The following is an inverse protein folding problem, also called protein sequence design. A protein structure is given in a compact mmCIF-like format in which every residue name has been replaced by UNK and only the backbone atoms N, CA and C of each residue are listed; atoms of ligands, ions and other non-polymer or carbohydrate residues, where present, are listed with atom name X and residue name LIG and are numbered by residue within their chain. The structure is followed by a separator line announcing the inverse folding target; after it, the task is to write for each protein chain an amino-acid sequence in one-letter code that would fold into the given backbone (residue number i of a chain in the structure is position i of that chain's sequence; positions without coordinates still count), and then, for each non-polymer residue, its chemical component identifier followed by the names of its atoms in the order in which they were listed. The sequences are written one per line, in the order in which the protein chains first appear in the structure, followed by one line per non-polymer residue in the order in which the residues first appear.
data_IF_749139018443
#
_entry.id   IF_749139018443
#
_cell.length_a   1.000
_cell.length_b   1.000
_cell.length_c   1.000
_cell.angle_alpha   90.00
_cell.angle_beta   90.00
_cell.angle_gamma   90.00
#
_symmetry.space_group_name_H-M   'P 1'
#
loop_
_entity.id
_entity.type
_entity.pdbx_description
1 polymer ?
#
# COMPACT_ATOMS: atom_id res chain seq x y z
N UNK A 1 -39.03 11.09 -31.83
CA UNK A 1 -38.43 10.68 -30.87
C UNK A 1 -37.11 10.85 -31.05
N UNK A 2 -37.05 12.59 -30.80
CA UNK A 2 -36.77 13.19 -29.24
C UNK A 2 -35.14 12.82 -28.98
N UNK A 3 -34.42 14.34 -29.45
CA UNK A 3 -32.93 14.94 -29.25
C UNK A 3 -32.78 14.60 -27.67
N UNK A 4 -31.91 14.83 -26.66
CA UNK A 4 -31.71 15.10 -25.50
C UNK A 4 -30.11 15.83 -25.75
N UNK A 5 -29.98 16.74 -25.90
CA UNK A 5 -28.99 17.24 -25.49
C UNK A 5 -29.33 18.10 -24.23
N UNK A 6 -28.29 18.20 -23.51
CA UNK A 6 -28.52 18.96 -22.43
C UNK A 6 -27.19 19.81 -22.01
N UNK A 7 -27.44 20.93 -22.24
CA UNK A 7 -26.68 22.02 -21.91
C UNK A 7 -26.52 22.76 -20.57
N UNK A 8 -25.40 22.95 -20.06
CA UNK A 8 -24.62 23.73 -19.02
C UNK A 8 -25.38 24.53 -18.04
N UNK A 9 -24.96 24.09 -16.63
CA UNK A 9 -25.33 25.23 -15.77
C UNK A 9 -24.02 25.31 -14.91
N UNK A 10 -23.81 26.81 -14.98
CA UNK A 10 -22.32 27.21 -14.38
C UNK A 10 -23.10 27.85 -13.06
N UNK A 11 -22.27 27.88 -11.93
CA UNK A 11 -22.53 28.55 -10.78
C UNK A 11 -21.07 28.90 -10.02
N UNK A 12 -20.59 29.89 -10.33
CA UNK A 12 -19.26 30.85 -9.93
C UNK A 12 -19.82 31.32 -8.00
N UNK A 13 -18.54 31.16 -7.62
CA UNK A 13 -18.35 32.35 -6.13
C UNK A 13 -17.16 31.64 -5.74
N UNK A 14 -16.40 33.07 -5.60
CA UNK A 14 -14.82 33.36 -4.98
C UNK A 14 -15.18 33.94 -4.04
N UNK A 15 -14.34 33.84 -3.00
CA UNK A 15 -14.12 35.03 -1.90
C UNK A 15 -12.77 34.78 -1.56
N UNK A 16 -11.86 35.77 -1.56
CA UNK A 16 -10.53 36.41 -1.05
C UNK A 16 -11.36 36.88 0.07
N UNK A 17 -10.23 36.48 1.46
CA UNK A 17 -9.70 37.50 2.73
C UNK A 17 -8.26 37.09 2.75
N UNK A 18 -7.54 37.90 2.57
CA UNK A 18 -5.72 38.09 3.19
C UNK A 18 -6.20 38.51 4.80
N UNK A 19 -4.86 37.84 5.68
CA UNK A 19 -4.10 38.22 6.80
C UNK A 19 -4.79 39.27 8.16
N UNK A 20 -4.85 38.77 8.94
CA UNK A 20 -4.28 39.20 10.40
C UNK A 20 -3.72 38.34 11.21
N UNK A 21 -2.50 39.26 11.36
CA UNK A 21 -1.27 38.27 12.37
C UNK A 21 -1.84 38.54 13.96
N UNK A 22 -1.74 37.31 14.26
CA UNK A 22 -1.46 37.23 16.53
C UNK A 22 -0.72 36.36 15.86
N UNK A 23 0.30 36.63 17.46
CA UNK A 23 1.87 35.67 17.64
C UNK A 23 0.55 34.76 18.59
N UNK A 24 1.38 33.90 18.43
CA UNK A 24 1.34 32.66 19.43
C UNK A 24 2.24 31.13 19.10
N UNK A 25 3.32 30.85 19.83
CA UNK A 25 3.85 29.80 19.40
C UNK A 25 3.31 28.66 19.13
N UNK A 26 3.65 27.66 18.57
CA UNK A 26 2.83 26.76 18.14
C UNK A 26 3.24 25.48 19.21
N UNK A 27 2.76 25.43 20.47
CA UNK A 27 3.08 24.15 21.53
C UNK A 27 3.18 22.91 20.05
N UNK A 28 4.52 22.58 19.96
CA UNK A 28 4.85 21.27 19.31
C UNK A 28 4.11 19.78 19.91
N UNK A 29 2.97 19.95 19.06
CA UNK A 29 2.37 18.70 19.50
C UNK A 29 3.61 17.49 18.60
N UNK A 30 3.96 16.68 19.99
CA UNK A 30 4.72 15.21 19.25
C UNK A 30 3.55 14.80 18.32
N UNK A 31 3.17 15.23 17.77
CA UNK A 31 2.75 13.75 16.61
C UNK A 31 3.61 13.34 15.96
N UNK A 32 3.83 12.42 16.39
CA UNK A 32 4.57 11.55 16.02
C UNK A 32 4.70 11.24 14.53
N UNK A 33 5.73 11.82 13.61
CA UNK A 33 5.63 11.86 12.15
C UNK A 33 6.50 10.29 11.66
N UNK A 34 5.12 9.54 12.32
CA UNK A 34 5.35 7.73 11.38
C UNK A 34 4.89 8.53 9.75
N UNK A 35 5.95 8.99 9.22
CA UNK A 35 5.53 9.04 7.40
C UNK A 35 5.21 7.90 7.50
N UNK A 36 3.89 7.35 7.26
CA UNK A 36 3.38 6.23 6.41
C UNK A 36 3.95 6.76 4.91
N UNK A 37 5.22 5.73 4.92
CA UNK A 37 5.74 5.63 3.87
C UNK A 37 4.80 4.63 2.60
N UNK A 38 4.01 5.54 1.89
CA UNK A 38 3.32 4.51 0.90
C UNK A 38 4.25 3.64 0.20
N UNK A 39 3.73 2.46 0.09
CA UNK A 39 5.06 1.56 -0.43
C UNK A 39 4.06 1.21 -2.23
N UNK A 40 4.89 1.98 -2.91
CA UNK A 40 5.11 1.56 -4.51
C UNK A 40 5.07 0.09 -5.00
N UNK A 41 4.70 -0.07 -5.72
CA UNK A 41 3.66 -1.45 -6.16
C UNK A 41 5.13 -2.58 -6.42
N UNK A 42 6.27 -1.38 -7.09
CA UNK A 42 7.87 -2.45 -7.05
C UNK A 42 8.14 -2.65 -6.05
N UNK A 43 8.39 -1.90 -4.68
CA UNK A 43 8.39 -2.32 -3.04
C UNK A 43 7.28 -3.49 -2.73
N UNK A 44 6.13 -3.46 -2.88
CA UNK A 44 4.93 -4.68 -2.43
C UNK A 44 5.83 -5.64 -2.98
N UNK A 45 6.18 -5.75 -4.36
CA UNK A 45 6.08 -6.93 -5.27
C UNK A 45 7.58 -7.69 -4.86
N UNK A 46 8.54 -7.03 -4.48
CA UNK A 46 10.08 -7.12 -3.79
C UNK A 46 9.71 -8.11 -2.42
N UNK A 47 9.21 -7.34 -1.76
CA UNK A 47 8.89 -8.01 -0.13
C UNK A 47 8.20 -9.13 -0.50
N UNK A 48 7.03 -9.21 -1.48
CA UNK A 48 6.01 -10.45 -1.42
C UNK A 48 7.16 -11.74 -2.16
N UNK A 49 8.07 -10.81 -2.68
CA UNK A 49 9.06 -11.84 -3.37
C UNK A 49 10.02 -12.65 -2.28
N UNK A 50 10.54 -12.00 -1.49
CA UNK A 50 11.92 -11.97 -0.23
C UNK A 50 10.74 -13.21 0.19
N UNK A 51 9.23 -12.95 0.82
CA UNK A 51 8.56 -13.76 1.74
C UNK A 51 8.56 -15.07 1.33
N UNK A 52 8.28 -15.42 -0.22
CA UNK A 52 7.74 -16.11 -0.58
C UNK A 52 8.83 -17.06 -0.61
N UNK A 53 10.33 -16.75 -0.64
CA UNK A 53 11.58 -17.55 -1.00
C UNK A 53 11.95 -18.20 0.29
N UNK A 54 11.35 -17.26 1.39
CA UNK A 54 11.84 -17.52 2.96
C UNK A 54 10.73 -18.66 3.22
N UNK A 55 9.69 -18.47 2.99
CA UNK A 55 8.81 -19.49 3.57
C UNK A 55 9.17 -21.04 2.53
N UNK A 56 9.34 -20.69 1.41
CA UNK A 56 9.81 -22.15 0.55
C UNK A 56 11.04 -22.55 1.01
N UNK A 57 12.12 -22.05 1.48
CA UNK A 57 13.44 -22.24 1.38
C UNK A 57 13.34 -22.76 3.45
N UNK A 58 12.59 -22.10 4.02
CA UNK A 58 12.87 -22.74 5.70
C UNK A 58 11.73 -23.66 5.85
N UNK A 59 10.68 -23.78 4.73
CA UNK A 59 9.69 -24.69 4.74
C UNK A 59 8.48 -24.36 5.87
N UNK A 60 8.57 -23.04 5.70
CA UNK A 60 7.10 -22.41 6.85
C UNK A 60 6.13 -22.70 5.83
N UNK A 61 4.62 -23.00 6.42
CA UNK A 61 3.73 -23.36 6.01
C UNK A 61 2.99 -22.03 5.42
N UNK A 62 2.62 -21.88 4.00
CA UNK A 62 2.00 -20.87 3.36
C UNK A 62 0.69 -20.31 3.91
N UNK A 63 -0.23 -21.09 5.04
CA UNK A 63 -0.62 -20.47 5.86
C UNK A 63 -0.79 -19.43 6.97
N UNK A 64 1.00 -19.53 7.74
CA UNK A 64 1.48 -18.86 8.68
C UNK A 64 1.12 -17.45 8.12
N UNK A 65 1.43 -16.41 6.67
CA UNK A 65 1.43 -15.32 6.45
C UNK A 65 -0.52 -14.76 6.54
N UNK A 66 -1.30 -15.58 7.04
CA UNK A 66 -2.34 -15.38 7.13
C UNK A 66 -2.95 -15.39 8.79
N UNK A 67 -1.95 -15.87 9.60
CA UNK A 67 -2.06 -16.03 10.83
C UNK A 67 -1.85 -14.35 11.27
N UNK A 68 -3.23 -13.90 12.56
CA UNK A 68 -3.11 -12.38 13.08
C UNK A 68 -2.00 -12.10 13.79
N UNK A 69 -1.36 -12.97 14.19
CA UNK A 69 -0.07 -12.53 15.21
C UNK A 69 1.19 -12.09 14.44
N UNK A 70 1.14 -12.92 13.31
CA UNK A 70 1.82 -12.69 12.07
C UNK A 70 1.71 -11.68 11.27
N UNK A 71 0.43 -11.21 10.83
CA UNK A 71 -0.09 -10.06 10.18
C UNK A 71 0.40 -8.44 11.41
N UNK A 72 0.36 -8.70 12.45
CA UNK A 72 0.43 -8.16 13.72
C UNK A 72 1.98 -7.81 13.75
N UNK A 73 2.74 -8.66 13.90
CA UNK A 73 4.26 -8.52 13.53
C UNK A 73 4.66 -7.82 12.40
N UNK A 74 4.18 -8.16 11.00
CA UNK A 74 4.29 -7.20 9.51
C UNK A 74 3.80 -6.05 10.11
N UNK A 75 2.87 -5.43 10.39
CA UNK A 75 2.77 -4.17 10.37
C UNK A 75 3.30 -3.84 11.55
N UNK A 76 3.93 -4.21 12.69
CA UNK A 76 5.07 -3.63 13.42
C UNK A 76 6.01 -3.21 12.75
N UNK A 77 6.76 -3.85 11.59
CA UNK A 77 7.64 -3.56 10.21
C UNK A 77 7.30 -2.46 9.45
N UNK A 78 6.06 -2.32 8.73
CA UNK A 78 5.62 -1.38 7.80
C UNK A 78 4.21 -1.33 8.26
N UNK A 79 3.32 -0.22 8.56
CA UNK A 79 1.93 0.40 9.00
C UNK A 79 1.20 0.09 7.94
N UNK A 80 1.97 0.33 6.66
CA UNK A 80 1.11 0.82 5.27
C UNK A 80 1.30 -1.01 4.32
N UNK A 81 1.79 -1.55 5.46
CA UNK A 81 1.72 -3.35 4.44
C UNK A 81 1.10 -3.79 4.90
N UNK A 82 0.36 -4.32 3.48
CA UNK A 82 -0.52 -5.18 3.76
C UNK A 82 -0.34 -6.66 3.30
N UNK A 83 -0.34 -7.85 4.07
CA UNK A 83 -0.07 -8.94 3.48
C UNK A 83 -0.98 -9.48 2.69
N UNK A 84 0.26 -10.51 1.48
CA UNK A 84 -0.73 -11.73 0.78
C UNK A 84 -1.65 -12.24 1.49
N UNK A 85 -2.63 -13.15 0.61
CA UNK A 85 -3.14 -14.09 0.70
C UNK A 85 -2.07 -15.47 0.09
N UNK A 86 -2.27 -16.53 1.41
CA UNK A 86 -1.51 -17.95 1.28
C UNK A 86 -1.89 -18.15 -0.44
N UNK A 87 -2.78 -18.26 -0.85
CA UNK A 87 -2.87 -18.54 -2.66
C UNK A 87 -1.97 -17.90 -3.49
N UNK A 88 -2.26 -16.43 -3.17
CA UNK A 88 -1.38 -15.46 -3.87
C UNK A 88 0.18 -15.46 -4.00
N UNK A 89 0.36 -15.88 -2.66
CA UNK A 89 2.20 -15.96 -2.09
C UNK A 89 2.51 -17.45 -2.55
N UNK A 90 1.85 -18.64 -2.85
CA UNK A 90 2.02 -20.26 -3.08
C UNK A 90 1.42 -20.46 -3.97
N UNK A 91 0.52 -20.12 -5.29
CA UNK A 91 0.62 -19.69 -6.57
C UNK A 91 1.47 -19.28 -7.70
N UNK A 92 1.09 -17.31 -7.39
CA UNK A 92 1.81 -16.58 -8.68
C UNK A 92 2.84 -16.23 -8.40
N UNK A 93 3.19 -16.20 -7.01
CA UNK A 93 4.71 -16.16 -6.70
C UNK A 93 5.93 -17.61 -6.99
N UNK A 94 5.75 -18.57 -6.94
CA UNK A 94 6.25 -19.88 -7.47
C UNK A 94 6.30 -19.82 -8.85
N UNK A 95 5.39 -20.09 -9.97
CA UNK A 95 5.42 -19.98 -10.98
C UNK A 95 6.03 -18.76 -11.70
N UNK A 96 6.04 -17.70 -10.76
CA UNK A 96 7.00 -16.23 -11.12
C UNK A 96 8.35 -16.44 -11.42
N UNK A 97 8.82 -17.24 -10.28
CA UNK A 97 10.48 -18.00 -10.50
C UNK A 97 10.52 -18.87 -10.79
N UNK A 98 9.39 -19.95 -11.12
CA UNK A 98 9.98 -21.22 -12.62
C UNK A 98 10.12 -20.47 -13.90
N UNK A 99 9.24 -19.52 -14.25
CA UNK A 99 8.95 -18.65 -15.33
C UNK A 99 10.30 -17.71 -15.61
N UNK A 100 10.74 -17.63 -14.78
CA UNK A 100 12.44 -16.60 -14.69
C UNK A 100 13.74 -17.16 -14.88
N UNK A 101 13.71 -18.51 -13.95
CA UNK A 101 14.52 -19.62 -14.49
C UNK A 101 14.24 -20.01 -15.64
N UNK A 102 13.33 -20.67 -16.12
CA UNK A 102 12.90 -21.24 -17.67
C UNK A 102 13.52 -20.29 -18.72
N UNK A 103 13.06 -18.98 -18.34
CA UNK A 103 13.28 -18.09 -19.54
C UNK A 103 14.99 -17.97 -19.89
N UNK A 104 15.80 -18.00 -18.65
CA UNK A 104 17.41 -18.08 -18.71
C UNK A 104 18.18 -19.05 -19.22
N UNK A 105 16.72 -19.84 -19.95
CA UNK A 105 17.75 -21.02 -20.48
C UNK A 105 17.57 -20.83 -22.16
#
# INVERSE_FOLDING_TARGET
MSSSEENIGESTSIITKDKKKSGGRPKGNLDQHVSIIELDQQKIKRVHLAWARAFAICGIPWHTIENPFFIEALKETNLSYNPPTRQFLSGHLLEQQLALINQKT
#
